data_IF_934909680191
#
_entry.id   IF_934909680191
#
_cell.length_a   1.000
_cell.length_b   1.000
_cell.length_c   1.000
_cell.angle_alpha   90.00
_cell.angle_beta   90.00
_cell.angle_gamma   90.00
#
_symmetry.space_group_name_H-M   'P 1'
#
loop_
_entity.id
_entity.type
_entity.pdbx_description
1 polymer ?
#
# COMPACT_ATOMS: atom_id res chain seq x y z
N UNK A 1 -28.33 10.40 6.74
CA UNK A 1 -27.19 9.91 8.03
C UNK A 1 -25.78 10.02 7.04
N UNK A 2 -24.75 10.21 7.90
CA UNK A 2 -23.09 10.59 7.52
C UNK A 2 -22.62 9.18 7.25
N UNK A 3 -22.14 9.00 6.24
CA UNK A 3 -22.10 7.64 5.91
C UNK A 3 -20.37 7.49 6.25
N UNK A 4 -19.54 6.39 6.68
CA UNK A 4 -18.37 6.74 7.48
C UNK A 4 -17.25 6.39 6.02
N UNK A 5 -16.28 7.05 6.28
CA UNK A 5 -15.04 7.19 5.62
C UNK A 5 -13.91 6.57 5.51
N UNK A 6 -13.30 5.28 4.72
CA UNK A 6 -11.96 5.22 5.18
C UNK A 6 -11.05 5.93 4.22
N UNK A 7 -9.79 6.29 4.85
CA UNK A 7 -8.57 7.12 4.30
C UNK A 7 -7.25 6.02 4.80
N UNK A 8 -6.93 5.58 3.76
CA UNK A 8 -5.54 4.80 3.49
C UNK A 8 -4.56 5.57 3.29
N UNK A 9 -3.38 5.31 4.11
CA UNK A 9 -2.10 6.37 3.86
C UNK A 9 -1.47 5.64 3.34
N UNK A 10 -0.76 5.63 1.99
CA UNK A 10 0.50 4.62 1.81
C UNK A 10 2.02 5.18 1.69
N UNK A 11 2.85 4.70 2.16
CA UNK A 11 4.27 5.22 2.54
C UNK A 11 5.32 4.46 3.04
N UNK A 12 6.56 4.71 2.62
CA UNK A 12 7.61 4.35 2.85
C UNK A 12 8.87 4.32 2.42
N UNK A 13 8.95 4.95 1.60
CA UNK A 13 10.43 5.94 1.27
C UNK A 13 10.68 6.85 2.72
N UNK A 14 12.28 6.34 3.14
CA UNK A 14 12.70 7.53 3.78
C UNK A 14 11.67 7.84 5.33
N UNK A 15 11.14 6.67 5.47
CA UNK A 15 10.23 6.95 6.67
C UNK A 15 10.52 5.76 7.43
N UNK A 16 10.90 5.39 8.78
CA UNK A 16 11.91 4.98 9.44
C UNK A 16 10.60 4.22 10.55
N UNK A 17 9.80 4.74 10.60
CA UNK A 17 8.64 4.96 11.45
C UNK A 17 7.21 4.35 11.05
N UNK A 18 6.53 3.83 11.58
CA UNK A 18 4.56 3.71 10.99
C UNK A 18 4.01 4.47 11.90
N UNK A 19 4.30 5.50 12.22
CA UNK A 19 3.86 7.13 12.78
C UNK A 19 3.54 7.94 11.80
N UNK A 20 4.53 7.77 9.88
CA UNK A 20 4.72 8.57 9.16
C UNK A 20 3.45 9.35 8.98
N UNK A 21 1.88 9.11 9.19
CA UNK A 21 0.71 9.35 8.65
C UNK A 21 0.29 9.93 10.04
N UNK A 22 0.67 10.44 11.36
CA UNK A 22 0.14 11.14 12.05
C UNK A 22 -0.25 12.45 12.51
N UNK A 23 1.18 12.91 11.80
CA UNK A 23 0.62 14.37 11.31
C UNK A 23 -0.19 14.99 10.02
N UNK A 24 -0.10 14.29 9.30
CA UNK A 24 -1.41 14.24 8.38
C UNK A 24 -2.83 13.82 8.75
N UNK A 25 -2.68 13.09 9.73
CA UNK A 25 -4.05 12.57 10.15
C UNK A 25 -4.26 13.68 10.94
N UNK A 26 -3.62 13.91 12.01
CA UNK A 26 -4.03 15.26 13.07
C UNK A 26 -4.92 16.51 12.01
N UNK A 27 -3.89 17.01 11.19
CA UNK A 27 -4.18 17.86 10.12
C UNK A 27 -5.56 17.63 9.45
N UNK A 28 -5.68 16.59 8.91
CA UNK A 28 -7.08 16.60 8.61
C UNK A 28 -8.20 16.51 9.49
N UNK A 29 -8.08 16.00 10.78
CA UNK A 29 -8.93 15.64 11.79
C UNK A 29 -9.00 16.99 12.38
N UNK A 30 -8.39 18.10 12.13
CA UNK A 30 -8.70 19.44 12.73
C UNK A 30 -9.28 20.07 11.81
N UNK A 31 -9.34 19.61 10.15
CA UNK A 31 -9.66 20.72 9.25
C UNK A 31 -11.09 19.89 9.19
N UNK A 32 -11.56 18.85 9.50
CA UNK A 32 -12.77 18.00 9.88
C UNK A 32 -13.81 18.77 10.67
N UNK A 33 -14.61 19.85 10.69
CA UNK A 33 -15.74 19.54 11.58
C UNK A 33 -16.29 18.36 12.70
N UNK A 34 -16.07 18.96 14.03
CA UNK A 34 -16.06 17.60 15.57
C UNK A 34 -17.33 16.61 14.83
N UNK A 35 -18.32 17.34 14.57
CA UNK A 35 -19.37 16.30 14.20
C UNK A 35 -19.16 15.03 13.48
N UNK A 36 -18.10 15.34 12.15
CA UNK A 36 -17.83 14.55 11.12
C UNK A 36 -16.74 13.26 11.54
N UNK A 37 -15.76 13.57 12.60
CA UNK A 37 -14.56 13.31 13.12
C UNK A 37 -14.66 11.62 13.03
N UNK A 38 -15.85 11.75 14.18
CA UNK A 38 -16.39 10.15 14.34
C UNK A 38 -16.57 8.91 12.95
N UNK A 39 -16.56 9.75 11.78
CA UNK A 39 -17.29 9.12 10.70
C UNK A 39 -15.77 8.91 9.87
N UNK A 40 -14.81 9.19 10.07
CA UNK A 40 -13.16 9.08 9.16
C UNK A 40 -12.45 8.19 10.60
N UNK A 41 -11.93 6.69 9.27
CA UNK A 41 -11.35 5.60 9.63
C UNK A 41 -9.72 5.91 8.84
N UNK A 42 -9.09 5.81 9.94
CA UNK A 42 -7.37 6.10 9.26
C UNK A 42 -7.15 4.60 8.98
N UNK A 43 -5.94 4.25 8.55
CA UNK A 43 -5.09 3.15 8.26
C UNK A 43 -3.61 3.41 7.44
N UNK A 44 -2.82 2.99 8.18
CA UNK A 44 -1.36 3.60 7.91
C UNK A 44 -1.02 2.45 7.27
N UNK A 45 -0.58 2.63 5.95
CA UNK A 45 -0.02 0.97 5.32
C UNK A 45 1.99 1.70 4.99
N UNK A 46 2.50 0.78 5.23
CA UNK A 46 4.10 0.84 5.50
C UNK A 46 4.47 -0.45 4.95
N UNK A 47 5.14 -0.40 3.88
CA UNK A 47 5.89 -1.26 3.00
C UNK A 47 7.20 -1.52 2.79
N UNK A 48 7.31 -0.55 3.17
CA UNK A 48 9.36 -0.39 3.09
C UNK A 48 10.09 -1.63 3.66
N UNK A 49 9.87 -1.95 4.81
CA UNK A 49 10.24 -3.26 5.54
C UNK A 49 10.11 -4.61 4.80
N UNK A 50 9.09 -4.39 3.91
CA UNK A 50 9.01 -5.60 2.85
C UNK A 50 10.39 -5.66 1.74
N UNK A 51 10.77 -4.49 1.70
CA UNK A 51 11.96 -4.03 0.98
C UNK A 51 13.36 -4.23 1.39
N UNK A 52 13.90 -3.49 3.10
CA UNK A 52 14.09 -3.30 3.50
C UNK A 52 14.95 -4.79 4.02
N UNK A 53 14.23 -5.23 4.66
CA UNK A 53 14.61 -7.17 4.82
C UNK A 53 15.05 -7.30 4.09
N UNK A 54 16.01 -7.68 3.18
CA UNK A 54 16.89 -8.56 2.11
C UNK A 54 17.98 -7.30 1.71
N UNK A 55 18.27 -6.67 2.47
CA UNK A 55 19.64 -5.31 2.00
C UNK A 55 19.70 -4.86 3.00
N UNK A 56 19.49 -4.19 4.14
CA UNK A 56 19.60 -3.80 5.34
C UNK A 56 21.71 -3.89 5.90
N UNK A 57 21.76 -5.13 5.84
CA UNK A 57 22.87 -5.82 6.33
C UNK A 57 24.26 -5.26 5.38
N UNK A 58 24.10 -5.26 4.21
CA UNK A 58 24.76 -5.41 3.19
C UNK A 58 24.95 -3.62 3.14
N UNK A 59 23.81 -2.76 2.54
CA UNK A 59 23.95 -1.30 2.63
C UNK A 59 23.93 -0.78 4.18
N UNK A 60 23.75 -1.22 4.86
CA UNK A 60 24.23 -0.83 6.37
C UNK A 60 26.01 -0.88 6.28
N UNK A 61 26.38 -1.98 6.15
CA UNK A 61 27.96 -1.92 5.94
C UNK A 61 28.33 -1.33 5.18
N UNK A 62 28.10 -1.02 3.61
CA UNK A 62 28.59 -0.55 2.42
C UNK A 62 28.32 1.17 3.08
N UNK A 63 27.80 1.79 3.72
CA UNK A 63 27.37 3.04 4.54
C UNK A 63 28.62 3.30 5.65
N UNK A 64 29.23 2.47 6.53
CA UNK A 64 29.63 2.65 7.85
C UNK A 64 31.39 2.84 7.01
N UNK A 65 31.59 1.97 5.55
CA UNK A 65 32.72 2.41 5.22
C UNK A 65 32.90 4.17 4.58
N UNK A 66 32.07 4.89 4.53
CA UNK A 66 32.11 5.67 3.34
C UNK A 66 31.91 7.05 4.01
N UNK A 67 32.68 7.76 4.07
CA UNK A 67 33.45 9.20 4.82
C UNK A 67 32.77 10.38 3.73
N UNK A 68 31.93 10.18 3.69
CA UNK A 68 30.73 11.41 2.39
C UNK A 68 29.58 12.06 3.28
N UNK A 69 29.12 13.24 2.82
CA UNK A 69 28.31 13.99 3.61
C UNK A 69 27.14 13.46 3.30
N UNK A 70 26.11 13.09 4.50
CA UNK A 70 25.20 12.48 4.06
C UNK A 70 23.64 13.38 4.11
N UNK A 71 23.47 13.62 3.01
CA UNK A 71 22.31 14.99 2.43
C UNK A 71 20.77 14.26 2.36
N UNK A 72 20.00 14.41 2.75
CA UNK A 72 18.10 13.86 2.78
C UNK A 72 17.67 13.29 1.08
N UNK A 73 18.49 14.30 0.01
CA UNK A 73 18.40 14.02 -1.25
C UNK A 73 18.69 13.00 -1.63
N UNK A 74 20.33 12.50 -1.53
CA UNK A 74 20.20 11.71 -2.15
C UNK A 74 20.30 10.24 -1.20
N UNK A 75 19.66 10.17 -0.04
CA UNK A 75 18.87 9.26 0.33
C UNK A 75 17.80 8.93 -0.07
N UNK A 76 16.97 9.57 -0.31
CA UNK A 76 15.70 9.81 -1.13
C UNK A 76 16.23 8.95 -2.54
N UNK A 77 17.05 9.55 -3.38
CA UNK A 77 17.41 8.76 -4.62
C UNK A 77 18.11 7.63 -4.76
N UNK A 78 19.05 6.99 -3.77
CA UNK A 78 20.05 6.33 -3.30
C UNK A 78 18.79 5.19 -2.53
N UNK A 79 18.23 5.60 -1.85
CA UNK A 79 16.70 4.49 -1.49
C UNK A 79 15.96 4.62 -1.86
N UNK A 80 14.94 5.45 -2.56
CA UNK A 80 13.99 5.48 -3.51
C UNK A 80 14.15 4.29 -5.44
N UNK A 81 15.27 4.84 -5.23
CA UNK A 81 15.64 4.17 -6.76
C UNK A 81 15.90 2.35 -6.32
N UNK A 82 16.52 2.13 -5.10
CA UNK A 82 17.00 0.62 -4.94
C UNK A 82 15.33 0.20 -4.13
N UNK A 83 13.99 1.06 -3.67
CA UNK A 83 13.43 0.64 -3.32
C UNK A 83 12.41 0.37 -4.83
N UNK A 84 12.46 1.26 -5.76
CA UNK A 84 11.66 0.70 -6.45
C UNK A 84 12.43 -0.02 -7.78
N UNK A 85 13.61 -0.37 -7.43
CA UNK A 85 14.36 -1.47 -8.42
C UNK A 85 14.19 -2.50 -8.07
N UNK A 86 13.13 -2.89 -6.86
CA UNK A 86 12.73 -4.20 -5.58
C UNK A 86 11.57 -4.33 -6.19
N UNK A 87 11.21 -2.89 -6.12
CA UNK A 87 9.58 -3.37 -6.37
C UNK A 87 9.30 -3.49 -7.90
N UNK A 88 9.63 -4.38 -8.50
CA UNK A 88 9.46 -5.36 -9.77
C UNK A 88 8.55 -6.69 -9.67
N UNK A 89 7.21 -6.19 -10.90
CA UNK A 89 6.51 -7.60 -10.85
C UNK A 89 7.01 -8.71 -11.62
N UNK A 90 7.77 -9.70 -11.03
CA UNK A 90 8.03 -10.77 -11.10
C UNK A 90 7.21 -12.27 -11.43
N UNK A 91 7.63 -12.98 -12.46
CA UNK A 91 6.83 -14.60 -12.91
C UNK A 91 6.71 -15.16 -11.52
N UNK A 92 7.64 -14.96 -10.60
CA UNK A 92 7.67 -15.82 -9.47
C UNK A 92 7.21 -14.96 -8.05
N UNK A 93 6.23 -15.51 -7.22
CA UNK A 93 5.71 -14.74 -6.16
C UNK A 93 6.71 -15.44 -4.77
N UNK A 94 7.53 -16.09 -5.26
CA UNK A 94 8.46 -16.48 -4.33
C UNK A 94 9.37 -15.37 -3.87
N UNK A 95 9.95 -14.78 -3.00
CA UNK A 95 10.59 -13.81 -2.78
C UNK A 95 10.41 -12.56 -3.66
N UNK A 96 9.01 -12.09 -3.90
CA UNK A 96 8.64 -11.13 -4.74
C UNK A 96 8.74 -9.49 -4.07
N UNK A 97 8.97 -8.53 -3.89
CA UNK A 97 8.54 -7.64 -2.81
C UNK A 97 7.14 -6.95 -3.52
N UNK A 98 7.32 -6.98 -4.91
CA UNK A 98 5.86 -6.39 -5.41
C UNK A 98 4.74 -7.30 -4.90
N UNK A 99 4.60 -8.79 -4.77
CA UNK A 99 3.51 -9.49 -4.29
C UNK A 99 3.18 -9.40 -2.60
N UNK A 100 4.43 -9.51 -2.03
CA UNK A 100 4.34 -8.99 -0.47
C UNK A 100 3.99 -7.65 -0.19
N UNK A 101 4.38 -6.36 -1.15
CA UNK A 101 3.79 -5.35 -0.82
C UNK A 101 2.18 -5.28 -1.16
N UNK A 102 1.58 -5.96 -2.13
CA UNK A 102 0.40 -6.08 -2.55
C UNK A 102 -0.52 -6.63 -1.23
N UNK A 103 0.27 -7.65 -0.96
CA UNK A 103 -0.80 -8.40 0.21
C UNK A 103 -0.52 -7.58 1.33
N UNK A 104 0.72 -6.63 1.70
CA UNK A 104 0.27 -5.65 2.97
C UNK A 104 -0.89 -4.26 2.54
N UNK A 105 -1.11 -4.31 1.70
CA UNK A 105 -2.07 -3.19 1.16
C UNK A 105 -3.49 -4.28 1.51
N UNK A 106 -3.30 -5.08 0.97
CA UNK A 106 -4.46 -6.04 1.02
C UNK A 106 -4.98 -6.36 2.67
N UNK A 107 -4.40 -6.42 3.36
CA UNK A 107 -4.99 -6.95 4.50
C UNK A 107 -4.92 -5.49 5.38
N UNK A 108 -3.98 -4.54 5.33
CA UNK A 108 -4.69 -3.54 5.57
C UNK A 108 -5.73 -2.82 5.34
N UNK A 109 -6.55 -2.85 4.24
CA UNK A 109 -7.89 -2.81 3.69
C UNK A 109 -9.14 -3.43 4.33
N UNK A 110 -8.76 -4.82 4.17
CA UNK A 110 -9.29 -6.04 5.38
C UNK A 110 -9.58 -5.76 6.33
N UNK A 111 -8.84 -4.99 7.27
CA UNK A 111 -8.55 -4.77 8.57
C UNK A 111 -9.32 -3.57 8.79
N UNK A 112 -9.49 -2.92 7.79
CA UNK A 112 -10.24 -1.24 8.21
C UNK A 112 -11.77 -1.72 7.66
N UNK A 113 -12.19 -2.78 6.89
CA UNK A 113 -13.67 -2.93 6.04
C UNK A 113 -14.17 -3.79 7.67
N UNK A 114 -13.32 -4.44 8.64
CA UNK A 114 -14.09 -5.45 9.44
C UNK A 114 -15.50 -4.62 10.24
N UNK A 115 -15.27 -3.90 10.25
CA UNK A 115 -16.38 -2.80 11.15
C UNK A 115 -17.38 -1.76 10.46
N UNK A 116 -17.43 -1.60 9.31
CA UNK A 116 -18.29 -0.52 9.15
C UNK A 116 -18.85 -0.71 7.37
N UNK A 117 -19.75 -0.64 7.06
CA UNK A 117 -20.41 -0.13 5.59
C UNK A 117 -19.50 -0.47 4.68
N UNK A 118 -19.92 -1.53 3.89
CA UNK A 118 -19.29 -2.52 2.94
C UNK A 118 -19.53 -1.45 1.49
N UNK A 119 -20.20 -0.20 1.27
CA UNK A 119 -20.47 0.36 0.54
C UNK A 119 -19.51 2.18 0.93
N UNK A 120 -18.71 1.99 2.13
CA UNK A 120 -18.23 3.08 2.18
C UNK A 120 -17.19 3.72 1.24
N UNK A 121 -17.02 5.14 1.15
CA UNK A 121 -15.84 5.25 0.25
C UNK A 121 -14.25 5.05 0.74
N UNK A 122 -13.42 4.87 0.33
CA UNK A 122 -12.22 4.29 0.29
C UNK A 122 -11.42 5.56 -0.44
N UNK A 123 -10.90 6.16 0.35
CA UNK A 123 -9.81 7.36 -0.09
C UNK A 123 -7.98 7.07 0.29
N UNK A 124 -7.63 6.93 -1.02
CA UNK A 124 -6.20 6.88 -0.84
C UNK A 124 -5.25 8.04 -0.76
N UNK A 125 -4.45 8.33 0.18
CA UNK A 125 -3.70 9.29 -0.06
C UNK A 125 -2.32 8.22 0.60
N UNK A 126 -1.47 8.79 -0.83
CA UNK A 126 -0.32 8.01 -0.91
C UNK A 126 1.36 9.61 -1.53
N UNK A 127 2.11 8.78 -1.71
CA UNK A 127 3.39 9.64 -1.97
C UNK A 127 3.73 9.11 -2.99
N UNK A 128 5.08 9.91 -3.55
CA UNK A 128 6.39 8.94 -4.30
C UNK A 128 6.03 7.71 -4.80
N UNK A 129 6.57 6.92 -4.36
CA UNK A 129 6.39 5.39 -4.65
C UNK A 129 4.84 4.63 -4.08
N UNK A 130 4.69 5.35 -3.03
CA UNK A 130 3.64 5.26 -2.54
C UNK A 130 1.96 4.92 -3.92
N UNK A 131 2.70 6.43 -4.64
CA UNK A 131 1.31 6.12 -5.52
C UNK A 131 1.51 5.18 -6.56
N UNK A 132 2.92 5.16 -7.04
CA UNK A 132 2.70 4.01 -8.00
C UNK A 132 2.32 2.31 -7.50
N UNK A 133 3.01 2.22 -6.30
CA UNK A 133 2.10 0.81 -5.27
C UNK A 133 0.54 1.01 -5.68
N UNK A 134 -0.08 2.51 -4.97
CA UNK A 134 -1.70 2.13 -5.06
C UNK A 134 -1.99 2.27 -6.79
N UNK A 135 -1.66 2.67 -7.31
CA UNK A 135 -1.81 2.85 -8.87
C UNK A 135 -1.26 1.51 -9.29
N UNK A 136 -0.71 0.47 -9.12
CA UNK A 136 -0.65 -0.78 -9.45
C UNK A 136 -1.61 -1.85 -8.29
N UNK A 137 -1.24 -1.70 -7.58
CA UNK A 137 -2.49 -2.49 -6.84
C UNK A 137 -3.92 -2.21 -7.17
N UNK A 138 -4.51 -1.18 -7.92
CA UNK A 138 -6.05 -0.62 -8.21
C UNK A 138 -5.88 -1.53 -9.75
N UNK A 139 -4.92 -1.47 -10.61
CA UNK A 139 -4.62 -1.80 -12.00
C UNK A 139 -4.49 -3.38 -11.78
N UNK A 140 -3.89 -4.13 -10.78
CA UNK A 140 -4.17 -5.48 -10.46
C UNK A 140 -5.61 -6.29 -10.25
N UNK A 141 -6.12 -5.23 -9.24
CA UNK A 141 -7.87 -5.78 -8.73
C UNK A 141 -8.39 -5.25 -10.24
N UNK A 142 -8.44 -4.37 -10.51
CA UNK A 142 -9.61 -3.79 -12.04
C UNK A 142 -9.03 -4.93 -13.33
N UNK A 143 -7.49 -5.28 -13.78
CA UNK A 143 -7.32 -6.90 -13.99
C UNK A 143 -8.61 -7.92 -14.22
N UNK A 144 -8.26 -8.31 -12.35
CA UNK A 144 -8.47 -9.89 -12.15
C UNK A 144 -9.99 -9.95 -12.56
N UNK A 145 -10.92 -8.53 -11.61
CA UNK A 145 -12.23 -8.50 -12.14
C UNK A 145 -12.75 -8.33 -13.92
N UNK A 146 -11.84 -7.58 -14.55
CA UNK A 146 -12.42 -8.38 -16.19
C UNK A 146 -11.86 -9.29 -16.50
N UNK A 147 -11.19 -10.11 -16.08
CA UNK A 147 -10.27 -11.61 -16.76
C UNK A 147 -11.77 -13.15 -16.75
N UNK A 148 -11.59 -13.55 -17.16
CA UNK A 148 -12.49 -14.97 -17.47
C UNK A 148 -11.31 -15.44 -16.23
N UNK A 149 -12.26 -16.15 -15.45
CA UNK A 149 -11.75 -17.66 -14.70
C UNK A 149 -10.31 -18.53 -14.50
N UNK A 150 -10.83 -18.53 -16.43
CA UNK A 150 -9.78 -19.66 -17.30
C UNK A 150 -8.53 -18.67 -18.02
N UNK A 151 -8.75 -17.59 -17.68
CA UNK A 151 -7.07 -16.69 -18.34
C UNK A 151 -6.53 -16.41 -16.98
N UNK A 152 -7.34 -16.12 -15.37
CA UNK A 152 -6.81 -16.18 -14.42
C UNK A 152 -6.07 -17.36 -13.98
N UNK A 153 -6.46 -18.09 -14.02
CA UNK A 153 -5.46 -19.63 -13.51
C UNK A 153 -3.65 -19.74 -14.79
N UNK A 154 -4.18 -18.98 -15.89
CA UNK A 154 -2.98 -18.57 -16.72
C UNK A 154 -2.02 -17.70 -15.86
N UNK A 155 -2.35 -17.14 -15.21
CA UNK A 155 -1.38 -15.94 -14.42
C UNK A 155 -1.21 -16.25 -13.15
N UNK A 156 -1.13 -17.79 -12.66
CA UNK A 156 -0.37 -18.28 -11.50
C UNK A 156 -1.68 -18.77 -10.39
N UNK A 157 -1.58 -19.42 -10.04
CA UNK A 157 -2.45 -20.23 -8.68
C UNK A 157 -2.76 -18.97 -7.72
N UNK A 158 -1.67 -17.97 -7.47
CA UNK A 158 -1.89 -16.85 -6.74
C UNK A 158 -2.86 -15.64 -7.29
N UNK A 159 -2.78 -15.45 -8.62
CA UNK A 159 -3.61 -14.62 -9.41
C UNK A 159 -5.05 -14.90 -9.18
N UNK A 160 -5.07 -16.40 -9.34
CA UNK A 160 -6.95 -17.40 -9.01
C UNK A 160 -6.85 -17.24 -7.28
N UNK A 161 -6.04 -17.43 -6.42
CA UNK A 161 -6.59 -16.91 -5.00
C UNK A 161 -6.86 -15.55 -5.06
N UNK A 162 -6.01 -14.63 -5.51
CA UNK A 162 -7.19 -13.35 -5.25
C UNK A 162 -8.08 -13.23 -5.86
N UNK A 163 -8.43 -13.78 -7.27
CA UNK A 163 -9.43 -13.94 -7.87
C UNK A 163 -10.49 -14.12 -7.33
N UNK A 164 -10.48 -15.74 -6.59
CA UNK A 164 -11.29 -16.21 -6.01
C UNK A 164 -11.79 -15.04 -4.90
N UNK A 165 -10.85 -14.74 -3.92
CA UNK A 165 -10.93 -13.65 -2.53
C UNK A 165 -12.02 -12.19 -3.32
N UNK A 166 -11.53 -11.86 -4.37
CA UNK A 166 -12.43 -11.12 -5.38
C UNK A 166 -14.04 -10.86 -5.28
N UNK A 167 -14.40 -12.45 -5.68
CA UNK A 167 -15.40 -12.62 -5.96
C UNK A 167 -16.44 -12.83 -4.66
N UNK A 168 -15.68 -12.38 -3.55
CA UNK A 168 -16.46 -12.98 -2.51
C UNK A 168 -16.49 -11.56 -1.36
N UNK A 169 -15.80 -10.68 -1.89
CA UNK A 169 -14.72 -9.49 -1.15
C UNK A 169 -16.28 -8.32 -1.74
N UNK A 170 -16.40 -7.88 -0.72
CA UNK A 170 -17.36 -6.22 -0.23
C UNK A 170 -16.59 -5.46 -1.40
N UNK A 171 -17.23 -4.52 -1.85
CA UNK A 171 -17.68 -3.58 -2.35
C UNK A 171 -16.01 -2.52 -2.60
N UNK A 172 -15.95 -2.80 -1.05
CA UNK A 172 -14.65 -1.95 -0.08
C UNK A 172 -13.48 -2.33 -0.88
N UNK A 173 -13.68 -3.90 -0.60
CA UNK A 173 -12.19 -4.72 -0.63
C UNK A 173 -11.70 -5.20 -2.55
N UNK A 174 -13.01 -4.82 -3.06
CA UNK A 174 -12.66 -4.89 -4.88
C UNK A 174 -12.35 -3.50 -5.44
N UNK A 175 -12.32 -2.62 -4.61
CA UNK A 175 -11.70 -1.00 -4.88
C UNK A 175 -12.66 -0.36 -5.58
N UNK A 176 -14.22 -1.49 -5.43
CA UNK A 176 -15.53 -0.74 -6.12
C UNK A 176 -15.83 1.36 -5.85
N UNK A 177 -15.36 0.61 -4.08
CA UNK A 177 -15.38 2.50 -3.49
C UNK A 177 -14.71 3.38 -3.64
N UNK A 178 -13.89 3.51 -4.13
CA UNK A 178 -12.53 3.84 -4.53
C UNK A 178 -12.79 5.19 -4.71
N UNK A 179 -12.55 6.42 -4.35
CA UNK A 179 -12.58 8.04 -4.92
C UNK A 179 -10.57 7.84 -5.29
N UNK A 180 -10.67 7.65 -6.70
CA UNK A 180 -9.26 8.04 -6.69
C UNK A 180 -9.36 9.30 -7.82
#
# INVERSE_FOLDING_TARGET
MPRPVAVAFVHGINATDLNFSISMRERLTRALPRKLRPFVKYKSIFWADIVRGRSQAYLHQARASTVMADSAYRRLVVEGLGDAAAYQKTRKRDNSAYFGIQDRVTQALDDIDAGDDPNRPLVVIAHSLGCHITSSYAWDINRLKQMPLEDVVKWGEESDRLASRLQSASPFRRLDTFAG
#
